data_IF_316736009787
#
_entry.id   IF_316736009787
#
_cell.length_a   1.000
_cell.length_b   1.000
_cell.length_c   1.000
_cell.angle_alpha   90.00
_cell.angle_beta   90.00
_cell.angle_gamma   90.00
#
_symmetry.space_group_name_H-M   'P 1'
#
loop_
_entity.id
_entity.type
_entity.pdbx_description
1 polymer ?
#
# COMPACT_ATOMS: atom_id res chain seq x y z
N UNK A 1 14.72 -16.56 -2.47
CA UNK A 1 14.58 -15.58 -3.21
C UNK A 1 13.31 -15.95 -4.43
N UNK A 2 12.37 -15.16 -4.36
CA UNK A 2 11.54 -15.69 -5.34
C UNK A 2 9.63 -15.74 -4.53
N UNK A 3 9.62 -15.30 -3.11
CA UNK A 3 8.32 -15.47 -2.56
C UNK A 3 7.87 -13.92 -2.33
N UNK A 4 8.34 -13.09 -2.57
CA UNK A 4 8.19 -11.70 -2.54
C UNK A 4 6.68 -11.20 -2.76
N UNK A 5 6.54 -11.87 -3.92
CA UNK A 5 4.74 -11.58 -4.28
C UNK A 5 4.00 -12.07 -2.88
N UNK A 6 4.17 -12.83 -2.50
CA UNK A 6 3.59 -13.80 -1.03
C UNK A 6 3.82 -12.73 0.07
N UNK A 7 4.79 -12.15 0.11
CA UNK A 7 4.71 -10.98 1.26
C UNK A 7 4.20 -10.13 0.72
N UNK A 8 3.91 -9.45 0.05
CA UNK A 8 3.08 -8.08 -0.76
C UNK A 8 2.09 -8.52 -0.78
N UNK A 9 0.91 -9.72 -1.24
CA UNK A 9 0.29 -10.25 -1.06
C UNK A 9 -0.51 -10.31 0.37
N UNK A 10 0.16 -10.59 1.45
CA UNK A 10 -0.27 -10.45 2.81
C UNK A 10 -0.16 -9.27 3.57
N UNK A 11 0.79 -8.29 2.96
CA UNK A 11 1.19 -7.22 3.38
C UNK A 11 -0.03 -5.85 2.88
N UNK A 12 -0.48 -6.87 1.42
CA UNK A 12 -1.57 -5.45 1.17
C UNK A 12 -3.15 -5.43 2.08
N UNK A 13 -3.50 -6.17 2.75
CA UNK A 13 -4.39 -6.21 3.46
C UNK A 13 -4.30 -5.14 4.77
N UNK A 14 -3.43 -4.49 5.09
CA UNK A 14 -2.98 -3.47 6.09
C UNK A 14 -3.88 -2.69 5.55
N UNK A 15 -4.08 -1.72 6.69
CA UNK A 15 -4.41 -0.21 6.69
C UNK A 15 -3.82 0.52 6.95
N UNK A 16 -3.45 2.17 6.69
CA UNK A 16 -2.95 3.14 6.52
C UNK A 16 -2.13 2.95 7.88
N UNK A 17 -2.37 2.89 9.19
CA UNK A 17 -1.53 2.44 10.02
C UNK A 17 -0.67 1.42 10.41
N UNK A 18 -1.75 0.07 9.97
CA UNK A 18 -0.49 -1.18 10.22
C UNK A 18 0.38 -0.87 8.98
N UNK A 19 -0.06 -0.76 7.91
CA UNK A 19 1.30 -0.24 6.94
C UNK A 19 2.55 0.06 7.27
N UNK A 20 2.12 2.10 8.08
CA UNK A 20 2.99 2.36 8.47
C UNK A 20 3.82 1.70 9.66
N UNK A 21 2.76 0.79 10.74
CA UNK A 21 3.61 0.14 11.80
C UNK A 21 4.78 -1.15 11.00
N UNK A 22 4.34 -1.52 10.06
CA UNK A 22 4.78 -2.40 9.41
C UNK A 22 6.07 -2.04 8.77
N UNK A 23 5.85 -1.06 8.03
CA UNK A 23 7.58 0.11 7.64
C UNK A 23 8.34 0.05 8.76
N UNK A 24 7.89 -0.04 10.33
CA UNK A 24 9.01 0.26 11.56
C UNK A 24 9.36 -0.82 12.00
N UNK A 25 8.83 -2.27 11.67
CA UNK A 25 9.17 -3.60 11.97
C UNK A 25 10.60 -3.96 11.92
N UNK A 26 11.08 -3.95 10.56
CA UNK A 26 12.79 -4.35 10.32
C UNK A 26 13.02 -3.84 8.66
N UNK A 27 14.05 -3.53 8.29
CA UNK A 27 14.62 -3.42 6.72
C UNK A 27 14.07 -4.31 6.08
N UNK A 28 13.89 -5.02 5.61
CA UNK A 28 13.16 -6.05 5.29
C UNK A 28 11.73 -5.89 4.70
N UNK A 29 11.16 -5.82 5.76
CA UNK A 29 9.60 -5.37 6.26
C UNK A 29 9.84 -4.34 5.10
N UNK A 30 10.27 -2.71 5.36
CA UNK A 30 10.21 -1.66 4.58
C UNK A 30 10.38 -2.21 3.17
N UNK A 31 12.16 -2.84 2.87
CA UNK A 31 12.08 -3.32 1.47
C UNK A 31 10.63 -3.78 0.78
N UNK A 32 10.16 -4.63 1.23
CA UNK A 32 8.92 -5.07 0.41
C UNK A 32 7.97 -3.86 0.26
N UNK A 33 8.10 -3.37 1.29
CA UNK A 33 6.52 -2.55 1.17
C UNK A 33 7.32 -1.06 0.27
N UNK A 34 8.45 -0.71 0.03
CA UNK A 34 8.96 -0.12 -0.13
C UNK A 34 8.50 -0.30 -2.20
N UNK A 35 9.43 -1.79 -2.67
CA UNK A 35 9.79 -2.16 -3.82
C UNK A 35 8.35 -2.99 -4.34
N UNK A 36 7.27 -3.61 -3.07
CA UNK A 36 5.91 -3.70 -3.82
C UNK A 36 4.91 -2.63 -4.15
N UNK A 37 5.21 -0.89 -3.95
CA UNK A 37 5.15 -0.07 -3.88
C UNK A 37 2.91 -0.02 -3.30
N UNK A 38 3.36 -0.53 -1.95
CA UNK A 38 2.10 -0.99 -0.89
C UNK A 38 1.07 0.75 -1.05
N UNK A 39 1.97 1.58 -0.67
CA UNK A 39 1.70 2.76 -0.25
C UNK A 39 0.54 3.57 -1.70
N UNK A 40 1.05 3.02 -2.70
CA UNK A 40 0.38 3.06 -4.13
C UNK A 40 -0.75 2.25 -4.15
N UNK A 41 -0.49 1.12 -3.77
CA UNK A 41 -1.38 -0.35 -4.05
C UNK A 41 -3.12 0.25 -3.15
N UNK A 42 -2.55 0.77 -1.88
CA UNK A 42 -2.89 1.01 -0.82
C UNK A 42 -4.03 2.51 -1.41
N UNK A 43 -3.62 3.29 -2.01
CA UNK A 43 -4.67 4.67 -2.58
C UNK A 43 -5.04 4.37 -3.43
N UNK A 44 -4.79 3.24 -4.69
CA UNK A 44 -5.47 3.10 -5.67
C UNK A 44 -6.84 1.88 -5.53
N UNK A 45 -6.26 1.27 -4.05
CA UNK A 45 -7.84 0.47 -3.31
C UNK A 45 -8.45 1.33 -3.02
N UNK A 46 -8.20 2.65 -1.94
CA UNK A 46 -9.16 3.47 -1.88
C UNK A 46 -10.07 4.27 -2.97
N UNK A 47 -8.99 4.71 -3.89
CA UNK A 47 -9.44 5.67 -4.95
C UNK A 47 -11.00 4.52 -6.06
N UNK A 48 -10.39 3.61 -5.92
CA UNK A 48 -11.58 2.08 -6.86
C UNK A 48 -12.67 2.24 -5.89
N UNK A 49 -12.69 1.89 -4.29
CA UNK A 49 -13.75 1.63 -3.69
C UNK A 49 -14.41 2.43 -3.27
N UNK A 50 -13.57 4.03 -2.93
CA UNK A 50 -14.19 4.74 -2.41
C UNK A 50 -14.96 6.36 -3.41
N UNK A 51 -15.85 6.96 -3.23
CA UNK A 51 -16.27 7.95 -4.19
C UNK A 51 -15.68 9.17 -3.92
N UNK A 52 -15.45 9.35 -2.66
CA UNK A 52 -14.84 10.39 -1.71
C UNK A 52 -13.25 10.83 -2.36
N UNK A 53 -12.47 9.53 -2.20
CA UNK A 53 -10.86 9.05 -2.83
C UNK A 53 -11.12 9.45 -4.45
N UNK A 54 -11.84 9.44 -5.24
CA UNK A 54 -12.06 8.86 -6.84
C UNK A 54 -12.18 10.74 -7.04
N UNK A 55 -13.04 11.02 -6.30
CA UNK A 55 -13.43 12.69 -6.61
C UNK A 55 -12.39 13.67 -6.09
N UNK A 56 -12.15 13.15 -4.90
CA UNK A 56 -10.00 14.02 -4.51
C UNK A 56 -9.36 14.00 -5.73
N UNK A 57 -8.72 12.62 -6.09
CA UNK A 57 -7.78 12.23 -7.20
C UNK A 57 -7.82 12.86 -8.51
N UNK A 58 -9.59 12.81 -9.29
CA UNK A 58 -9.70 13.33 -10.27
C UNK A 58 -9.47 15.02 -10.02
N UNK A 59 -9.79 15.66 -8.96
CA UNK A 59 -9.59 16.98 -8.88
C UNK A 59 -8.60 17.39 -8.50
N UNK A 60 -7.54 17.13 -7.92
CA UNK A 60 -6.16 17.24 -7.65
C UNK A 60 -5.72 16.66 -8.65
N UNK A 61 -5.54 16.48 -9.58
CA UNK A 61 -4.41 15.76 -10.64
C UNK A 61 -3.72 14.34 -10.04
N UNK A 62 -3.61 13.98 -9.20
CA UNK A 62 -3.43 13.02 -8.66
C UNK A 62 -3.54 11.54 -8.91
#
# INVERSE_FOLDING_TARGET
KGLDHIAESILSYLDEKSLCSAELVCKEWHRVISEGMLWKKLIESRVNTDSLWRGLAQRRGW
#
